data_IF_276461241485
#
_entry.id   IF_276461241485
#
_cell.length_a   1.000
_cell.length_b   1.000
_cell.length_c   1.000
_cell.angle_alpha   90.00
_cell.angle_beta   90.00
_cell.angle_gamma   90.00
#
_symmetry.space_group_name_H-M   'P 1'
#
loop_
_entity.id
_entity.type
_entity.pdbx_description
1 polymer ?
#
# COMPACT_ATOMS: atom_id res chain seq x y z
N UNK A 1 -25.36 -13.22 6.26
CA UNK A 1 -25.20 -12.16 7.55
C UNK A 1 -25.51 -10.91 6.66
N UNK A 2 -25.54 -9.54 6.95
CA UNK A 2 -25.89 -8.11 6.50
C UNK A 2 -24.79 -7.80 6.61
N UNK A 3 -23.99 -6.64 5.78
CA UNK A 3 -22.85 -6.47 5.89
C UNK A 3 -22.55 -5.02 7.22
N UNK A 4 -23.71 -4.68 8.17
CA UNK A 4 -23.51 -4.42 9.04
C UNK A 4 -23.64 -5.06 10.00
N UNK A 5 -24.12 -6.32 10.32
CA UNK A 5 -23.19 -7.38 11.14
C UNK A 5 -21.71 -7.75 10.96
N UNK A 6 -21.66 -8.31 10.07
CA UNK A 6 -20.25 -8.74 9.98
C UNK A 6 -18.94 -7.24 9.86
N UNK A 7 -19.53 -6.16 9.89
CA UNK A 7 -19.35 -5.21 10.34
C UNK A 7 -18.63 -4.87 11.63
N UNK A 8 -19.87 -5.43 12.87
CA UNK A 8 -19.84 -5.41 13.94
C UNK A 8 -18.90 -6.37 15.11
N UNK A 9 -19.24 -7.69 14.27
CA UNK A 9 -18.01 -8.51 14.34
C UNK A 9 -16.67 -8.48 14.10
N UNK A 10 -16.52 -7.82 13.24
CA UNK A 10 -15.29 -7.99 12.53
C UNK A 10 -14.51 -6.46 13.50
N UNK A 11 -15.39 -5.79 14.10
CA UNK A 11 -14.65 -4.29 14.21
C UNK A 11 -14.33 -3.85 13.06
N UNK A 12 -14.31 -3.66 11.64
CA UNK A 12 -14.25 -2.96 10.27
C UNK A 12 -15.31 -2.35 9.98
N UNK A 13 -15.18 -1.30 9.80
CA UNK A 13 -16.24 -0.11 9.12
C UNK A 13 -17.21 -0.63 8.07
N UNK A 14 -18.20 -0.80 7.66
CA UNK A 14 -18.63 -0.63 7.02
C UNK A 14 -18.17 -0.33 4.98
N UNK A 15 -17.53 1.17 5.31
CA UNK A 15 -16.72 1.48 4.53
C UNK A 15 -15.59 0.61 4.18
N UNK A 16 -14.75 0.29 5.06
CA UNK A 16 -13.95 -0.72 4.79
C UNK A 16 -14.24 -1.79 3.51
N UNK A 17 -15.46 -2.42 4.20
CA UNK A 17 -15.91 -3.78 3.92
C UNK A 17 -16.24 -3.75 2.48
N UNK A 18 -16.83 -2.46 2.06
CA UNK A 18 -17.11 -1.64 0.55
C UNK A 18 -15.98 -2.31 -0.03
N UNK A 19 -14.74 -0.85 0.12
CA UNK A 19 -13.58 -0.97 -0.52
C UNK A 19 -13.02 -2.40 -0.94
N UNK A 20 -13.50 -3.23 0.52
CA UNK A 20 -12.96 -4.63 0.27
C UNK A 20 -13.18 -5.24 -0.84
N UNK A 21 -15.05 -5.42 -0.99
CA UNK A 21 -15.78 -6.24 -1.92
C UNK A 21 -15.22 -5.20 -3.90
N UNK A 22 -15.11 -3.96 -3.57
CA UNK A 22 -14.65 -3.14 -4.87
C UNK A 22 -13.51 -3.53 -4.84
N UNK A 23 -12.21 -4.24 -4.27
CA UNK A 23 -11.09 -4.59 -4.59
C UNK A 23 -11.38 -5.93 -5.05
N UNK A 24 -12.29 -6.96 -4.70
CA UNK A 24 -12.46 -8.24 -5.51
C UNK A 24 -11.79 -9.27 -4.38
N UNK A 25 -11.60 -8.62 -3.47
CA UNK A 25 -11.38 -9.28 -1.68
C UNK A 25 -12.21 -9.79 -1.28
N UNK A 26 -13.21 -9.34 -1.01
CA UNK A 26 -14.97 -9.90 -0.67
C UNK A 26 -15.79 -9.77 -1.98
N UNK A 27 -16.18 -11.47 -1.75
CA UNK A 27 -16.91 -11.63 -2.62
C UNK A 27 -18.53 -12.48 -2.00
N UNK A 28 -19.56 -11.38 -1.95
CA UNK A 28 -20.32 -11.74 -1.18
C UNK A 28 -21.46 -12.54 -1.45
N UNK A 29 -22.05 -13.90 -1.56
CA UNK A 29 -23.17 -14.50 -1.82
C UNK A 29 -24.58 -13.27 -1.83
N UNK A 30 -25.81 -13.52 -3.08
CA UNK A 30 -26.77 -13.31 -2.75
C UNK A 30 -28.04 -14.17 -2.68
N UNK A 31 -28.46 -13.36 -1.42
CA UNK A 31 -30.02 -14.24 -0.99
C UNK A 31 -31.28 -14.20 -2.16
N UNK A 32 -31.78 -15.25 -2.29
CA UNK A 32 -33.10 -15.13 -3.11
C UNK A 32 -33.93 -13.62 -3.56
N UNK A 33 -33.65 -12.58 -2.57
CA UNK A 33 -34.19 -11.48 -2.79
C UNK A 33 -33.52 -10.10 -3.13
N UNK A 34 -32.21 -10.76 -3.70
CA UNK A 34 -30.83 -9.90 -4.24
C UNK A 34 -30.44 -9.15 -3.59
N UNK A 35 -31.08 -9.13 -2.20
CA UNK A 35 -29.38 -8.69 -0.94
C UNK A 35 -28.08 -9.66 -0.86
N UNK A 36 -26.97 -8.47 -0.87
CA UNK A 36 -25.84 -9.12 -0.07
C UNK A 36 -25.97 -10.27 1.33
N UNK A 37 -25.52 -11.11 0.86
CA UNK A 37 -24.89 -12.28 1.85
C UNK A 37 -23.85 -12.44 2.26
N UNK A 38 -23.43 -12.54 3.62
CA UNK A 38 -21.76 -12.25 4.11
C UNK A 38 -21.92 -14.08 5.06
N UNK A 39 -21.43 -14.87 4.76
CA UNK A 39 -21.27 -15.79 5.29
C UNK A 39 -20.39 -15.81 6.57
N UNK A 40 -19.92 -17.14 7.63
CA UNK A 40 -18.82 -16.98 8.70
C UNK A 40 -17.53 -17.08 7.73
N UNK A 41 -17.31 -18.01 6.57
CA UNK A 41 -16.16 -17.96 5.87
C UNK A 41 -15.53 -16.16 5.46
N UNK A 42 -16.50 -15.45 4.92
CA UNK A 42 -16.40 -13.93 5.01
C UNK A 42 -15.96 -13.56 6.07
N UNK A 43 -16.47 -13.98 7.22
CA UNK A 43 -16.30 -13.29 8.36
C UNK A 43 -14.55 -13.24 8.72
N UNK A 44 -13.90 -14.82 8.95
CA UNK A 44 -12.66 -15.36 8.58
C UNK A 44 -11.91 -14.22 7.75
N UNK A 45 -12.26 -14.21 6.28
CA UNK A 45 -11.59 -13.57 5.67
C UNK A 45 -11.44 -11.83 5.83
N UNK A 46 -12.56 -11.18 6.47
CA UNK A 46 -12.16 -10.20 6.65
C UNK A 46 -11.40 -9.70 8.07
N UNK A 47 -10.86 -10.53 8.66
CA UNK A 47 -10.66 -10.58 9.93
C UNK A 47 -8.98 -10.62 9.49
N UNK A 48 -8.66 -11.67 8.51
CA UNK A 48 -7.24 -12.02 7.87
C UNK A 48 -7.14 -10.99 7.08
N UNK A 49 -7.57 -10.16 6.60
CA UNK A 49 -7.44 -8.89 5.90
C UNK A 49 -7.58 -7.63 6.81
N UNK A 50 -8.03 -7.08 7.63
CA UNK A 50 -7.63 -6.29 8.55
C UNK A 50 -6.34 -6.48 9.57
N UNK A 51 -6.29 -8.11 9.94
CA UNK A 51 -4.57 -7.82 10.65
C UNK A 51 -3.67 -7.66 9.96
N UNK A 52 -3.47 -8.13 8.50
CA UNK A 52 -2.52 -7.55 7.50
C UNK A 52 -2.76 -6.81 7.02
N UNK A 53 -3.67 -5.90 7.22
CA UNK A 53 -4.02 -4.16 6.92
C UNK A 53 -3.05 -3.70 8.02
N UNK A 54 -3.18 -4.20 9.44
CA UNK A 54 -2.78 -3.74 10.46
C UNK A 54 -1.38 -3.69 10.25
N UNK A 55 -0.79 -4.99 9.96
CA UNK A 55 1.16 -5.41 9.34
C UNK A 55 1.21 -3.90 8.40
N UNK A 56 0.76 -3.09 7.86
CA UNK A 56 0.66 -2.43 6.49
C UNK A 56 0.85 -3.47 5.90
N UNK A 57 0.40 -4.44 5.29
CA UNK A 57 0.22 -5.34 3.73
C UNK A 57 -0.47 -4.44 2.86
N UNK A 58 0.04 -3.98 1.47
CA UNK A 58 -1.11 -3.33 0.66
C UNK A 58 -2.03 -4.91 0.48
N UNK A 59 -2.84 -3.84 0.13
CA UNK A 59 -3.91 -4.95 -0.27
C UNK A 59 -3.80 -5.98 -1.86
N UNK A 60 -2.89 -5.49 -2.28
CA UNK A 60 -2.93 -6.70 -4.25
C UNK A 60 -1.77 -7.77 -3.17
N UNK A 61 -0.97 -7.56 -2.33
CA UNK A 61 -0.13 -8.21 -1.36
C UNK A 61 -0.95 -9.28 -0.58
N UNK A 62 -2.32 -8.93 0.31
CA UNK A 62 -3.50 -9.88 0.98
C UNK A 62 -4.24 -9.94 -0.24
N UNK A 63 -4.27 -10.36 -1.22
CA UNK A 63 -5.28 -10.77 -2.33
C UNK A 63 -4.40 -11.98 -2.59
N UNK A 64 -3.05 -12.54 -2.81
CA UNK A 64 -2.31 -13.33 -3.14
C UNK A 64 -2.33 -14.45 -2.23
N UNK A 65 -1.92 -13.87 -0.60
CA UNK A 65 -2.21 -15.08 0.23
C UNK A 65 -3.84 -15.23 0.46
N UNK A 66 -4.96 -15.13 -0.02
CA UNK A 66 -6.29 -14.91 0.38
C UNK A 66 -6.22 -16.05 0.06
N UNK A 67 -6.17 -16.54 -1.33
CA UNK A 67 -6.37 -17.35 -2.13
C UNK A 67 -5.81 -18.66 -1.24
N UNK A 68 -4.74 -18.69 -0.50
CA UNK A 68 -4.06 -20.02 -0.12
C UNK A 68 -4.65 -19.51 1.57
N UNK A 69 -5.33 -19.05 1.89
CA UNK A 69 -5.77 -19.31 3.02
C UNK A 69 -7.33 -19.86 3.06
N UNK A 70 -8.17 -19.18 1.71
CA UNK A 70 -9.56 -20.02 1.37
C UNK A 70 -9.39 -21.32 1.14
N UNK A 71 -8.32 -21.69 0.89
CA UNK A 71 -8.20 -23.37 0.27
C UNK A 71 -7.30 -24.16 1.47
N UNK A 72 -7.18 -23.35 2.77
CA UNK A 72 -6.76 -23.79 4.27
C UNK A 72 -5.37 -24.31 3.41
N UNK A 73 -4.58 -23.85 2.36
CA UNK A 73 -2.89 -24.59 2.22
C UNK A 73 -2.39 -23.48 2.84
N UNK A 74 -2.69 -21.81 3.27
CA UNK A 74 -1.59 -20.99 3.64
C UNK A 74 -1.36 -21.11 5.19
N UNK A 75 0.32 -22.46 4.92
CA UNK A 75 1.16 -22.66 6.09
C UNK A 75 1.54 -21.37 6.74
N UNK A 76 1.50 -22.31 8.10
CA UNK A 76 2.77 -20.46 9.47
C UNK A 76 3.71 -20.60 9.20
N UNK A 77 4.91 -21.44 8.04
CA UNK A 77 6.30 -21.10 7.50
C UNK A 77 5.72 -20.02 6.40
N UNK A 78 4.93 -19.75 5.76
CA UNK A 78 4.39 -19.11 4.48
C UNK A 78 4.41 -17.58 5.44
N UNK A 79 3.47 -17.73 6.22
CA UNK A 79 2.98 -16.47 6.77
C UNK A 79 3.81 -16.03 7.96
N UNK A 80 4.66 -16.71 8.54
CA UNK A 80 5.97 -16.50 9.01
C UNK A 80 7.23 -15.44 8.16
N UNK A 81 7.34 -16.47 7.15
CA UNK A 81 8.28 -15.72 5.63
C UNK A 81 8.09 -14.46 5.21
N UNK A 82 6.44 -14.13 4.98
CA UNK A 82 5.95 -12.84 5.05
C UNK A 82 6.17 -11.85 5.84
N UNK A 83 5.80 -12.20 7.34
CA UNK A 83 6.29 -11.01 8.21
C UNK A 83 7.73 -11.05 8.12
N UNK A 84 8.04 -11.99 8.36
CA UNK A 84 10.09 -11.24 8.09
C UNK A 84 10.46 -10.22 6.43
N UNK A 85 9.33 -11.18 5.81
CA UNK A 85 10.30 -10.07 4.57
C UNK A 85 9.18 -8.51 4.43
N UNK A 86 8.58 -8.25 5.40
CA UNK A 86 7.52 -6.74 5.97
C UNK A 86 8.43 -6.32 6.95
N UNK A 87 8.67 -7.18 7.76
CA UNK A 87 9.51 -6.36 8.64
C UNK A 87 11.30 -5.89 8.40
N UNK A 88 11.20 -6.49 7.14
CA UNK A 88 12.81 -5.82 6.56
C UNK A 88 12.55 -4.37 5.53
N UNK A 89 11.28 -4.78 4.67
CA UNK A 89 10.63 -3.43 4.07
C UNK A 89 10.87 -2.45 4.87
N UNK A 90 10.65 -2.95 6.38
CA UNK A 90 10.08 -1.55 7.40
C UNK A 90 11.18 -1.02 7.45
N UNK A 91 12.36 -1.96 8.02
CA UNK A 91 13.53 -1.71 8.38
C UNK A 91 14.62 -0.72 7.10
N UNK A 92 14.37 -0.92 6.58
CA UNK A 92 14.93 -0.33 4.69
C UNK A 92 13.97 1.55 4.64
N UNK A 93 12.72 0.65 4.74
CA UNK A 93 12.02 2.50 4.89
C UNK A 93 12.85 2.97 5.96
N UNK A 94 12.86 2.94 7.52
CA UNK A 94 13.26 3.53 8.56
C UNK A 94 14.86 4.16 8.19
N UNK A 95 15.83 3.26 7.70
CA UNK A 95 17.11 3.71 7.45
C UNK A 95 16.85 4.72 6.09
N UNK A 96 16.07 4.57 4.93
CA UNK A 96 16.03 5.85 4.14
C UNK A 96 15.43 7.02 4.80
N UNK A 97 14.36 7.08 5.63
CA UNK A 97 14.07 8.16 6.79
C UNK A 97 15.11 8.61 7.11
N UNK A 98 16.03 7.95 8.39
CA UNK A 98 17.38 8.38 8.78
C UNK A 98 17.71 9.10 8.52
N UNK A 99 18.42 8.79 7.11
CA UNK A 99 19.60 9.48 5.81
C UNK A 99 19.14 10.81 5.41
N UNK A 100 17.65 10.60 5.66
CA UNK A 100 16.40 11.63 4.67
C UNK A 100 17.00 12.90 5.84
N UNK A 101 16.41 12.35 7.35
CA UNK A 101 16.68 13.07 8.67
C UNK A 101 18.36 13.60 8.65
N UNK A 102 19.15 13.09 8.25
CA UNK A 102 20.24 13.43 8.80
C UNK A 102 20.75 14.69 7.45
N UNK A 103 19.93 14.41 6.44
CA UNK A 103 20.97 15.38 5.03
C UNK A 103 19.87 16.49 5.52
N UNK A 104 18.93 16.63 6.30
CA UNK A 104 18.23 17.84 7.06
C UNK A 104 18.92 18.61 8.09
N UNK A 105 19.25 17.90 8.83
CA UNK A 105 20.16 18.44 10.31
C UNK A 105 21.56 18.94 9.74
N UNK A 106 21.84 18.51 8.35
CA UNK A 106 23.13 18.78 8.07
C UNK A 106 23.07 20.09 7.52
N UNK A 107 22.14 20.03 6.67
CA UNK A 107 21.37 21.64 6.21
C UNK A 107 21.32 22.41 7.12
N UNK A 108 20.53 22.31 7.97
CA UNK A 108 20.48 23.22 9.19
C UNK A 108 21.59 23.45 9.93
N UNK A 109 22.65 22.81 10.23
CA UNK A 109 23.94 22.82 10.78
C UNK A 109 24.65 23.97 10.15
N UNK A 110 25.05 23.69 8.37
CA UNK A 110 25.31 24.74 7.57
C UNK A 110 25.09 26.28 7.69
N UNK A 111 23.40 26.40 7.61
CA UNK A 111 22.68 27.55 7.72
C UNK A 111 23.41 28.03 8.96
N UNK A 112 23.14 27.56 10.06
CA UNK A 112 23.54 28.32 11.40
C UNK A 112 24.88 28.65 11.40
N UNK A 113 25.66 27.90 11.07
CA UNK A 113 27.25 28.55 11.26
C UNK A 113 27.71 29.54 9.84
N UNK A 114 26.38 29.86 9.19
CA UNK A 114 26.45 31.58 8.26
C UNK A 114 25.45 32.47 8.45
N UNK A 115 24.81 32.54 9.93
CA UNK A 115 23.85 33.34 10.25
C UNK A 115 24.92 34.39 11.36
N UNK A 116 26.23 34.26 11.19
CA UNK A 116 27.17 35.48 12.03
C UNK A 116 27.51 36.11 10.98
N UNK A 117 27.66 35.84 9.51
CA UNK A 117 28.08 36.37 8.45
C UNK A 117 27.47 36.72 7.42
N UNK A 118 26.08 37.32 8.06
CA UNK A 118 24.68 37.77 7.36
C UNK A 118 24.58 39.12 7.26
N UNK A 119 25.99 39.73 6.94
CA UNK A 119 26.37 41.25 6.71
C UNK A 119 26.81 41.18 5.28
N UNK A 120 26.55 40.26 4.46
CA UNK A 120 26.95 40.02 3.23
C UNK A 120 25.76 39.45 2.40
N UNK A 121 24.63 39.99 1.50
CA UNK A 121 23.68 39.87 0.50
C UNK A 121 23.68 38.65 -0.02
N UNK A 122 23.06 37.49 -0.08
CA UNK A 122 22.74 36.04 -0.83
C UNK A 122 24.04 35.37 -0.68
N UNK A 123 24.38 34.40 0.02
CA UNK A 123 25.40 33.44 0.18
C UNK A 123 25.28 32.52 -1.27
N UNK A 124 26.18 32.21 -1.87
CA UNK A 124 25.90 30.36 -2.77
C UNK A 124 24.69 29.86 -2.09
N UNK A 125 23.66 29.47 -3.30
CA UNK A 125 23.26 28.43 -2.56
C UNK A 125 23.79 26.52 -2.28
N UNK A 126 23.54 26.06 -1.62
CA UNK A 126 24.49 25.06 -1.15
C UNK A 126 24.41 23.96 -1.96
N UNK A 127 25.75 23.28 -2.23
CA UNK A 127 25.06 21.91 -3.45
C UNK A 127 24.63 21.20 -3.17
N UNK A 128 23.16 21.77 -4.05
CA UNK A 128 22.46 20.35 -3.76
C UNK A 128 22.63 19.12 -4.17
N UNK A 129 22.46 18.02 -3.66
CA UNK A 129 22.37 16.81 -4.27
C UNK A 129 21.99 16.61 -5.74
N UNK A 130 22.53 16.29 -6.83
CA UNK A 130 21.69 16.33 -8.02
C UNK A 130 20.51 15.51 -7.98
N UNK A 131 19.46 15.82 -8.00
CA UNK A 131 18.46 15.56 -8.35
C UNK A 131 18.27 14.64 -9.23
N UNK A 132 18.41 13.23 -9.52
CA UNK A 132 18.57 12.20 -10.59
C UNK A 132 17.26 12.32 -11.44
N UNK A 133 17.43 12.84 -12.60
CA UNK A 133 16.34 12.91 -13.43
C UNK A 133 15.44 11.63 -13.41
N UNK A 134 14.67 11.28 -12.97
CA UNK A 134 13.82 9.71 -12.87
C UNK A 134 13.84 9.73 -14.32
N UNK A 135 14.71 8.47 -15.12
CA UNK A 135 14.17 8.50 -16.86
C UNK A 135 12.82 8.74 -16.91
N UNK A 136 12.00 9.00 -17.81
CA UNK A 136 10.91 8.99 -18.64
C UNK A 136 10.52 8.00 -18.78
N UNK A 137 9.77 7.02 -18.34
CA UNK A 137 9.50 6.19 -18.89
C UNK A 137 8.99 6.19 -20.45
N UNK A 138 9.54 4.99 -21.33
CA UNK A 138 9.38 4.88 -22.69
C UNK A 138 7.37 5.32 -22.98
N UNK A 139 7.46 6.40 -24.62
CA UNK A 139 6.21 6.60 -24.14
C UNK A 139 5.79 5.01 -24.69
N UNK A 140 4.50 5.36 -23.87
CA UNK A 140 3.42 3.64 -25.08
C UNK A 140 3.35 3.59 -26.30
N UNK A 141 3.70 2.76 -26.66
CA UNK A 141 3.53 2.05 -28.14
C UNK A 141 2.06 2.61 -28.33
N UNK A 142 2.42 3.16 -29.71
CA UNK A 142 0.74 3.28 -30.34
C UNK A 142 -0.06 2.28 -30.76
N UNK A 143 -1.22 2.07 -30.07
CA UNK A 143 -2.13 1.04 -30.27
C UNK A 143 -2.15 0.97 -31.85
N UNK A 144 -2.16 -0.31 -32.34
CA UNK A 144 -2.63 -1.02 -33.71
C UNK A 144 -3.81 -0.64 -34.34
N UNK A 145 -4.01 0.38 -35.21
CA UNK A 145 -5.51 0.76 -35.95
C UNK A 145 -5.97 -0.55 -36.41
N UNK A 146 -7.10 -0.84 -36.19
CA UNK A 146 -8.37 -2.30 -36.36
C UNK A 146 -8.57 -1.75 -37.34
N UNK A 147 -8.03 -2.16 -38.68
CA UNK A 147 -9.18 -1.93 -39.89
C UNK A 147 -10.08 -2.28 -40.16
N UNK A 148 -11.49 -2.07 -40.11
CA UNK A 148 -12.73 -1.98 -40.64
C UNK A 148 -12.97 -2.51 -41.53
N UNK A 149 -12.63 -3.62 -41.81
CA UNK A 149 -13.65 -3.81 -43.03
C UNK A 149 -14.89 -3.95 -43.63
N UNK A 150 -15.37 -3.05 -44.70
CA UNK A 150 -16.82 -3.18 -44.54
C UNK A 150 -17.66 -4.32 -45.02
N UNK A 151 -18.82 -4.43 -45.02
CA UNK A 151 -19.24 -5.34 -45.77
C UNK A 151 -19.03 -5.23 -47.23
#
# INVERSE_FOLDING_TARGET
MQISELARRTSVSVHALRHYESQGLLQPGRRANGYRDYTEGTEREVVFIAMSRQLGFALPRIAEHLADFRSGRLTIAAMVQALHQRAQELADQAALLQAQRQTVLDHIAWLQAREPAAKTPNPAPPPWPRVRKRPLAPASSPIPRVSRRKP
#
